data_IF_627395990495
#
_entry.id   IF_627395990495
#
_cell.length_a   1.000
_cell.length_b   1.000
_cell.length_c   1.000
_cell.angle_alpha   90.00
_cell.angle_beta   90.00
_cell.angle_gamma   90.00
#
_symmetry.space_group_name_H-M   'P 1'
#
loop_
_entity.id
_entity.type
_entity.pdbx_description
1 polymer ?
#
# COMPACT_ATOMS: atom_id res chain seq x y z
N UNK A 1 6.20 -47.99 68.64
CA UNK A 1 7.64 -48.18 67.39
C UNK A 1 6.70 -47.48 66.34
N UNK A 2 7.38 -46.33 66.16
CA UNK A 2 8.03 -45.60 65.60
C UNK A 2 8.35 -46.66 63.90
N UNK A 3 7.87 -46.13 62.82
CA UNK A 3 8.77 -45.35 61.69
C UNK A 3 8.09 -45.50 60.53
N UNK A 4 6.99 -44.18 59.86
CA UNK A 4 7.54 -42.66 58.90
C UNK A 4 7.79 -43.58 57.62
N UNK A 5 7.35 -43.40 56.24
CA UNK A 5 7.17 -42.16 55.74
C UNK A 5 6.96 -41.99 54.19
N UNK A 6 5.78 -41.27 53.46
CA UNK A 6 6.03 -40.49 52.38
C UNK A 6 5.99 -41.21 50.99
N UNK A 7 4.48 -41.04 50.49
CA UNK A 7 3.69 -40.26 49.23
C UNK A 7 4.47 -39.96 48.21
N UNK A 8 4.10 -39.51 47.22
CA UNK A 8 4.61 -39.30 45.75
C UNK A 8 2.73 -38.81 44.85
N UNK A 9 2.54 -37.43 44.90
CA UNK A 9 1.68 -36.85 44.75
C UNK A 9 1.89 -37.48 43.14
N UNK A 10 0.00 -37.40 42.72
CA UNK A 10 -0.42 -36.62 41.13
C UNK A 10 -0.51 -35.70 40.57
N UNK A 11 0.32 -35.44 39.93
CA UNK A 11 0.42 -33.90 39.59
C UNK A 11 -0.11 -34.17 37.71
N UNK A 12 -1.31 -34.07 37.35
CA UNK A 12 -1.03 -34.12 35.86
C UNK A 12 -2.67 -33.07 35.23
N UNK A 13 -1.83 -31.83 34.75
CA UNK A 13 -2.13 -30.48 34.72
C UNK A 13 -3.57 -30.42 34.15
N UNK A 14 -4.67 -29.57 34.18
CA UNK A 14 -5.51 -29.53 33.04
C UNK A 14 -5.14 -28.05 32.25
N UNK A 15 -4.77 -28.18 31.08
CA UNK A 15 -4.49 -26.54 30.84
C UNK A 15 -5.14 -26.98 29.39
N UNK A 16 -7.00 -26.27 29.49
CA UNK A 16 -7.58 -25.69 28.62
C UNK A 16 -6.80 -24.64 27.63
N UNK A 17 -7.01 -25.36 26.42
CA UNK A 17 -6.69 -24.84 25.04
C UNK A 17 -7.11 -23.39 24.54
N UNK A 18 -6.79 -22.23 24.98
CA UNK A 18 -8.09 -21.16 23.89
C UNK A 18 -8.04 -21.39 23.12
N UNK A 19 -9.51 -21.37 22.58
CA UNK A 19 -9.94 -20.82 21.32
C UNK A 19 -9.36 -19.61 20.58
N UNK A 20 -8.29 -19.85 19.13
CA UNK A 20 -7.88 -18.64 18.68
C UNK A 20 -9.41 -18.68 17.45
N UNK A 21 -10.06 -18.13 17.61
CA UNK A 21 -10.85 -17.42 16.28
C UNK A 21 -9.81 -16.66 15.08
N UNK A 22 -10.04 -17.11 13.74
CA UNK A 22 -9.59 -16.82 12.63
C UNK A 22 -10.14 -15.44 12.64
N UNK A 23 -9.40 -14.06 12.48
CA UNK A 23 -9.72 -12.94 11.88
C UNK A 23 -9.34 -12.95 10.37
N UNK A 24 -10.36 -13.29 9.82
CA UNK A 24 -10.67 -13.00 8.33
C UNK A 24 -10.05 -11.46 7.76
N UNK A 25 -8.75 -11.36 7.99
CA UNK A 25 -8.39 -10.07 7.11
C UNK A 25 -8.58 -10.32 5.31
N UNK A 26 -9.92 -8.89 5.58
CA UNK A 26 -10.92 -8.66 4.46
C UNK A 26 -9.79 -7.74 3.43
N UNK A 27 -8.49 -8.47 2.57
CA UNK A 27 -8.12 -7.69 1.78
C UNK A 27 -8.91 -6.62 1.00
N UNK A 28 -8.86 -5.25 0.70
CA UNK A 28 -9.62 -4.20 -0.07
C UNK A 28 -8.30 -4.74 -1.48
N UNK A 29 -10.06 -4.56 -2.42
CA UNK A 29 -9.28 -4.90 -3.83
C UNK A 29 -8.19 -3.91 -4.30
N UNK A 30 -7.32 -4.18 -4.85
CA UNK A 30 -6.36 -3.51 -5.63
C UNK A 30 -6.85 -3.15 -6.70
N UNK A 31 -7.18 -1.89 -7.31
CA UNK A 31 -7.61 -1.33 -8.13
C UNK A 31 -6.18 -1.17 -9.43
N UNK A 32 -6.54 -2.61 -10.10
CA UNK A 32 -5.42 -2.72 -11.04
C UNK A 32 -5.71 -1.61 -12.44
N UNK A 33 -5.13 -0.67 -12.50
CA UNK A 33 -4.90 -0.01 -14.21
C UNK A 33 -3.64 -0.81 -14.86
N UNK A 34 -4.51 -1.17 -16.16
CA UNK A 34 -4.01 -1.98 -17.44
C UNK A 34 -3.10 -1.32 -17.36
N UNK A 35 -1.52 -2.51 -17.71
CA UNK A 35 0.05 -1.78 -18.11
C UNK A 35 -0.25 -1.01 -19.64
N UNK A 36 -1.12 -0.44 -20.71
CA UNK A 36 -1.34 -0.32 -21.74
C UNK A 36 -1.55 0.75 -22.32
N UNK A 37 -1.65 1.51 -21.07
CA UNK A 37 -2.17 3.09 -20.70
C UNK A 37 -0.81 4.11 -20.67
N UNK A 38 -0.30 4.36 -21.62
CA UNK A 38 0.79 5.57 -21.68
C UNK A 38 -0.28 7.13 -20.97
N UNK A 39 -0.21 7.44 -19.69
CA UNK A 39 -0.59 8.71 -19.90
C UNK A 39 -1.34 8.41 -18.19
N UNK A 40 -1.98 9.17 -17.48
CA UNK A 40 -2.57 9.14 -16.23
C UNK A 40 -3.69 9.03 -16.57
N UNK A 41 -4.05 7.40 -16.01
CA UNK A 41 -5.33 7.39 -16.35
C UNK A 41 -6.62 7.82 -15.41
N UNK A 42 -7.85 8.56 -15.60
CA UNK A 42 -8.71 8.75 -14.60
C UNK A 42 -10.00 7.59 -15.06
N UNK A 43 -10.23 6.62 -14.37
CA UNK A 43 -12.12 6.17 -13.96
C UNK A 43 -12.60 7.02 -14.37
N UNK A 44 -13.82 7.22 -15.30
CA UNK A 44 -14.58 8.59 -14.92
C UNK A 44 -15.64 8.49 -13.83
N UNK A 45 -15.16 7.65 -12.74
CA UNK A 45 -15.76 7.70 -11.77
C UNK A 45 -14.82 7.51 -10.62
N UNK A 46 -13.59 7.58 -10.61
CA UNK A 46 -12.75 7.64 -9.36
C UNK A 46 -11.94 9.41 -9.03
N UNK A 47 -12.36 9.63 -7.92
CA UNK A 47 -11.88 10.54 -7.38
C UNK A 47 -10.32 10.93 -7.68
N UNK A 48 -9.79 9.95 -7.97
CA UNK A 48 -7.92 9.59 -8.25
C UNK A 48 -7.57 9.20 -9.74
N UNK A 49 -7.10 10.16 -10.36
CA UNK A 49 -6.72 9.93 -11.49
C UNK A 49 -4.96 9.55 -11.46
N UNK A 50 -4.48 8.50 -11.63
CA UNK A 50 -3.19 8.38 -11.48
C UNK A 50 -1.74 7.40 -12.58
N UNK A 51 -1.09 7.59 -13.22
CA UNK A 51 -0.18 7.04 -13.89
C UNK A 51 1.06 7.16 -14.09
N UNK A 52 2.09 6.84 -15.15
CA UNK A 52 3.17 7.12 -15.33
C UNK A 52 2.88 8.51 -16.29
N UNK A 53 3.97 9.33 -16.49
CA UNK A 53 4.11 10.17 -17.60
C UNK A 53 5.83 10.41 -17.99
N UNK A 54 5.91 10.96 -18.96
CA UNK A 54 7.69 10.79 -19.50
C UNK A 54 7.98 9.23 -20.16
N UNK A 55 8.98 9.28 -20.72
CA UNK A 55 9.23 8.17 -21.53
C UNK A 55 10.77 7.32 -21.30
N UNK A 56 11.30 6.16 -21.34
CA UNK A 56 12.20 5.81 -21.52
C UNK A 56 13.83 7.09 -21.54
N UNK A 57 13.65 7.64 -22.65
CA UNK A 57 15.08 8.75 -22.84
C UNK A 57 14.79 10.31 -21.14
N UNK A 58 13.85 10.26 -20.90
CA UNK A 58 14.05 11.56 -20.01
C UNK A 58 13.50 11.54 -18.54
N UNK A 59 13.37 9.76 -18.42
CA UNK A 59 13.17 9.26 -16.99
C UNK A 59 11.18 8.94 -17.11
N UNK A 60 10.59 8.02 -16.60
CA UNK A 60 9.32 8.21 -15.99
C UNK A 60 9.45 8.58 -15.18
N UNK A 61 7.96 9.39 -15.03
CA UNK A 61 7.49 10.08 -13.23
C UNK A 61 6.03 9.65 -12.99
N UNK A 62 5.85 9.65 -11.79
CA UNK A 62 4.69 8.94 -11.07
C UNK A 62 3.67 10.26 -11.16
N UNK A 63 2.78 10.51 -11.89
CA UNK A 63 1.72 11.51 -11.86
C UNK A 63 0.28 11.20 -11.11
N UNK A 64 -0.40 12.04 -10.51
CA UNK A 64 -1.81 11.67 -9.50
C UNK A 64 -2.46 13.43 -9.66
N UNK A 65 -3.67 13.18 -10.06
CA UNK A 65 -4.75 14.27 -9.67
C UNK A 65 -5.35 13.45 -8.73
N UNK A 66 -5.92 14.38 -7.44
CA UNK A 66 -6.70 14.14 -6.59
C UNK A 66 -7.70 15.03 -6.40
N UNK A 67 -9.40 15.08 -6.91
CA UNK A 67 -10.64 15.58 -7.16
C UNK A 67 -11.13 16.18 -5.50
N UNK A 68 -11.22 16.97 -4.84
CA UNK A 68 -11.92 17.09 -3.57
C UNK A 68 -11.33 16.52 -2.87
N UNK A 69 -10.00 17.00 -2.26
CA UNK A 69 -9.23 15.91 -1.08
C UNK A 69 -9.86 16.17 0.20
N UNK A 70 -9.40 14.81 0.41
CA UNK A 70 -9.63 15.01 2.26
C UNK A 70 -8.97 16.02 2.82
N UNK A 71 -9.10 16.28 4.45
CA UNK A 71 -8.04 17.03 4.77
C UNK A 71 -7.09 17.11 5.39
N UNK A 72 -6.64 15.36 5.04
CA UNK A 72 -5.45 14.80 5.80
C UNK A 72 -4.97 14.02 4.36
N UNK A 73 -4.08 14.25 3.77
CA UNK A 73 -3.44 13.41 2.34
C UNK A 73 -2.51 12.59 3.06
N UNK A 74 -1.78 11.14 3.40
CA UNK A 74 -0.88 10.61 3.12
C UNK A 74 -0.33 9.78 2.02
N UNK A 75 0.47 10.22 1.55
CA UNK A 75 0.94 9.09 0.05
C UNK A 75 2.37 8.72 0.56
N UNK A 76 2.29 6.74 0.15
CA UNK A 76 3.34 6.15 0.38
C UNK A 76 3.69 5.66 -1.49
N UNK A 77 4.77 5.29 -1.55
CA UNK A 77 5.28 4.78 -3.05
C UNK A 77 5.70 3.78 -2.87
N UNK A 78 5.66 2.64 -3.49
CA UNK A 78 6.76 1.35 -4.00
C UNK A 78 7.17 1.50 -5.07
N UNK A 79 8.17 0.93 -5.23
CA UNK A 79 8.73 0.27 -6.60
C UNK A 79 8.61 -1.32 -6.82
N UNK A 80 7.81 -2.35 -7.53
CA UNK A 80 8.22 -3.61 -7.70
C UNK A 80 7.33 -3.91 -6.17
N UNK A 81 6.56 -3.80 -5.28
CA UNK A 81 6.54 -3.82 -4.22
C UNK A 81 7.29 -3.29 -2.94
N UNK A 82 8.65 -2.79 -3.18
CA UNK A 82 9.64 -2.49 -2.34
C UNK A 82 9.16 -0.59 -1.78
N UNK A 83 9.41 -0.29 -1.02
CA UNK A 83 9.09 1.15 -0.94
C UNK A 83 10.27 2.26 -1.81
N UNK A 84 9.39 2.98 -2.40
CA UNK A 84 10.63 4.02 -3.49
C UNK A 84 10.85 4.84 -2.53
N UNK A 85 12.26 5.23 -2.50
CA UNK A 85 13.06 6.85 -2.41
C UNK A 85 12.80 7.30 -3.62
N UNK A 86 12.82 9.02 -3.19
CA UNK A 86 12.76 9.56 -4.77
C UNK A 86 12.62 11.35 -4.19
N UNK A 87 12.42 12.16 -4.89
CA UNK A 87 11.46 13.73 -5.12
C UNK A 87 10.15 13.39 -5.21
N UNK A 88 9.73 14.35 -4.77
CA UNK A 88 8.04 14.43 -5.01
C UNK A 88 7.56 16.01 -4.68
N UNK A 89 6.99 16.84 -5.97
CA UNK A 89 6.33 17.97 -5.75
C UNK A 89 4.60 17.46 -5.84
N UNK A 90 4.27 18.54 -4.72
CA UNK A 90 2.69 18.53 -4.84
C UNK A 90 2.41 19.94 -4.78
N UNK A 91 1.78 20.22 -5.31
CA UNK A 91 0.37 21.25 -5.62
C UNK A 91 -0.94 20.94 -5.02
N UNK A 92 -1.17 21.79 -4.07
CA UNK A 92 -2.77 21.70 -3.54
C UNK A 92 -3.20 22.96 -3.42
N UNK A 93 -5.03 22.72 -4.23
CA UNK A 93 -5.69 23.68 -4.34
C UNK A 93 -7.07 23.29 -3.87
N UNK A 94 -7.82 24.26 -3.72
CA UNK A 94 -9.26 23.96 -3.03
C UNK A 94 -9.97 22.93 -3.25
N UNK A 95 -10.24 22.67 -4.73
CA UNK A 95 -11.11 21.75 -5.04
C UNK A 95 -10.18 20.19 -6.04
N UNK A 96 -8.74 20.52 -5.83
CA UNK A 96 -8.01 19.05 -6.16
C UNK A 96 -6.79 19.15 -5.60
N UNK A 97 -6.24 18.20 -5.57
CA UNK A 97 -4.43 18.09 -4.95
C UNK A 97 -3.62 17.53 -6.34
N UNK A 98 -2.62 18.02 -6.96
CA UNK A 98 -1.68 17.32 -7.92
C UNK A 98 -0.77 16.94 -7.64
N UNK A 99 -0.01 15.90 -7.95
CA UNK A 99 1.91 15.68 -7.29
C UNK A 99 2.29 14.79 -8.77
N UNK A 100 3.31 14.75 -8.53
CA UNK A 100 4.47 14.16 -9.29
C UNK A 100 5.79 13.65 -8.07
N UNK A 101 6.15 12.16 -8.84
CA UNK A 101 6.91 11.78 -7.91
C UNK A 101 7.89 11.73 -8.67
N UNK A 102 9.55 11.17 -8.49
CA UNK A 102 10.15 10.95 -9.24
C UNK A 102 11.03 10.12 -8.48
N UNK A 103 11.08 8.88 -9.02
CA UNK A 103 11.85 7.54 -8.18
C UNK A 103 13.41 8.26 -8.39
N UNK A 104 13.84 7.44 -7.59
CA UNK A 104 15.55 7.15 -7.45
C UNK A 104 15.28 5.84 -6.60
N UNK A 105 16.14 4.94 -7.47
CA UNK A 105 16.87 5.09 -9.37
C UNK A 105 15.59 5.21 -10.12
N UNK A 106 15.67 5.38 -11.15
CA UNK A 106 14.63 5.92 -12.53
C UNK A 106 13.99 4.51 -12.82
N UNK A 107 12.86 4.39 -13.09
CA UNK A 107 12.25 3.44 -13.43
C UNK A 107 12.40 2.80 -14.89
N UNK A 108 13.02 1.55 -15.07
CA UNK A 108 13.01 0.83 -16.29
C UNK A 108 11.65 -0.33 -16.27
N UNK A 109 11.89 -0.72 -18.05
CA UNK A 109 10.68 -1.25 -18.54
C UNK A 109 10.50 -2.32 -17.98
N UNK A 110 9.15 -2.81 -17.24
CA UNK A 110 8.55 -3.49 -16.57
C UNK A 110 8.53 -3.53 -15.23
N UNK A 111 9.02 -2.27 -14.68
CA UNK A 111 8.80 -2.21 -13.65
C UNK A 111 7.40 -1.86 -13.05
N UNK A 112 6.74 -2.31 -11.83
CA UNK A 112 5.67 -1.40 -11.67
C UNK A 112 6.05 -0.65 -10.19
N UNK A 113 5.08 0.98 -10.68
CA UNK A 113 4.87 1.64 -9.60
C UNK A 113 3.48 2.11 -8.81
N UNK A 114 3.89 1.54 -7.94
CA UNK A 114 2.32 2.20 -6.62
C UNK A 114 2.38 2.91 -6.02
N UNK A 115 0.91 3.95 -5.63
CA UNK A 115 0.79 5.08 -4.60
C UNK A 115 -0.04 4.47 -3.70
N UNK A 116 -0.01 4.56 -2.58
CA UNK A 116 -1.26 3.93 -1.52
C UNK A 116 -1.34 5.79 -0.77
N UNK A 117 -2.50 5.56 -1.29
CA UNK A 117 -3.14 7.23 -0.43
C UNK A 117 -4.13 6.85 0.81
N UNK A 118 -3.58 6.66 1.69
CA UNK A 118 -3.97 7.38 3.40
C UNK A 118 -4.98 8.55 3.60
N UNK A 119 -6.13 8.51 4.12
CA UNK A 119 -6.97 9.63 4.81
C UNK A 119 -8.12 9.31 4.73
N UNK A 120 -9.24 7.98 4.08
CA UNK A 120 -10.47 7.48 4.60
C UNK A 120 -10.70 5.66 4.29
N UNK A 121 -10.46 5.89 3.15
CA UNK A 121 -10.11 4.53 2.84
C UNK A 121 -8.72 3.98 1.74
N UNK A 122 -7.47 3.23 2.82
CA UNK A 122 -6.74 2.98 1.84
C UNK A 122 -6.80 2.58 0.44
N UNK A 123 -5.87 3.19 -0.88
CA UNK A 123 -6.64 3.11 -1.87
C UNK A 123 -5.14 2.95 -2.14
N UNK A 124 -5.07 1.85 -3.47
CA UNK A 124 -3.23 1.55 -3.95
C UNK A 124 -3.82 2.23 -5.37
N UNK A 125 -2.76 3.24 -6.10
CA UNK A 125 -2.93 2.69 -7.40
C UNK A 125 -1.59 2.67 -8.37
N UNK A 126 -1.82 1.29 -9.01
CA UNK A 126 -0.52 0.81 -9.57
C UNK A 126 -0.26 1.41 -11.37
N UNK A 127 0.65 1.82 -11.73
CA UNK A 127 1.02 1.60 -13.18
C UNK A 127 2.55 0.88 -13.60
N UNK A 128 2.26 0.23 -14.87
CA UNK A 128 3.58 -0.77 -15.06
C UNK A 128 4.19 0.46 -16.34
N UNK A 129 5.80 0.50 -16.19
CA UNK A 129 6.56 0.98 -17.19
C UNK A 129 6.83 0.14 -18.77
N UNK A 130 6.50 0.73 -20.01
CA UNK A 130 5.64 0.03 -20.81
C UNK A 130 7.18 -0.10 -21.55
#
# INVERSE_FOLDING_TARGET
MRTRLIASWLSAGAALAALLAPTTATAAPATTVPATQAGPYCIPEARVCAGLDGNATQGYQYVFTIHQPPSSLTFRFTVNGLPATGGYRVVTQPTYVQGWFFPSPPLVRGDEICMTLSGIIPSTYCSTVP
#
